data_IF_280424977560
#
_entry.id   IF_280424977560
#
_cell.length_a   1.000
_cell.length_b   1.000
_cell.length_c   1.000
_cell.angle_alpha   90.00
_cell.angle_beta   90.00
_cell.angle_gamma   90.00
#
_symmetry.space_group_name_H-M   'P 1'
#
loop_
_entity.id
_entity.type
_entity.pdbx_description
1 polymer ?
#
# COMPACT_ATOMS: atom_id res chain seq x y z
N UNK A 1 -8.46 -8.28 -11.64
CA UNK A 1 -7.97 -6.84 -10.72
C UNK A 1 -7.06 -6.79 -11.22
N UNK A 2 -6.82 -5.54 -11.86
CA UNK A 2 -5.20 -5.14 -12.07
C UNK A 2 -4.59 -4.16 -11.27
N UNK A 3 -3.63 -3.96 -10.93
CA UNK A 3 -2.58 -3.23 -9.78
C UNK A 3 -3.28 -1.94 -10.08
N UNK A 4 -3.26 -1.43 -11.39
CA UNK A 4 -4.18 0.35 -11.66
C UNK A 4 -5.67 0.45 -11.23
N UNK A 5 -6.05 -0.71 -11.32
CA UNK A 5 -7.95 -0.82 -10.79
C UNK A 5 -7.39 -0.71 -8.81
N UNK A 6 -6.92 -1.52 -8.82
CA UNK A 6 -6.36 -1.62 -6.99
C UNK A 6 -6.23 -0.24 -6.45
N UNK A 7 -5.41 0.17 -6.92
CA UNK A 7 -5.03 1.60 -7.18
C UNK A 7 -5.58 2.63 -6.79
N UNK A 8 -6.91 2.79 -7.67
CA UNK A 8 -8.11 3.53 -7.83
C UNK A 8 -8.80 3.36 -7.17
N UNK A 9 -9.33 2.43 -6.46
CA UNK A 9 -10.17 1.76 -5.17
C UNK A 9 -9.49 2.30 -3.82
N UNK A 10 -8.08 2.36 -3.51
CA UNK A 10 -7.52 2.96 -2.93
C UNK A 10 -7.73 4.31 -2.63
N UNK A 11 -7.37 5.11 -3.58
CA UNK A 11 -7.86 6.85 -3.90
C UNK A 11 -9.03 6.72 -3.35
N UNK A 12 -10.16 5.72 -3.12
CA UNK A 12 -11.41 6.59 -2.97
C UNK A 12 -11.54 7.15 -1.82
N UNK A 13 -10.72 6.41 -0.58
CA UNK A 13 -10.21 6.46 0.93
C UNK A 13 -11.24 5.76 1.97
N UNK A 14 -11.90 4.58 1.32
CA UNK A 14 -12.52 3.51 1.59
C UNK A 14 -11.52 2.70 2.31
N UNK A 15 -12.38 2.13 3.15
CA UNK A 15 -11.57 0.67 4.14
C UNK A 15 -11.45 -0.47 2.71
N UNK A 16 -10.12 -0.86 2.56
CA UNK A 16 -9.58 -1.83 1.65
C UNK A 16 -8.71 -2.58 2.06
N UNK A 17 -8.90 -3.87 1.81
CA UNK A 17 -8.13 -5.06 2.03
C UNK A 17 -7.79 -5.59 0.63
N UNK A 18 -6.61 -5.62 0.52
CA UNK A 18 -5.66 -5.78 -0.47
C UNK A 18 -5.67 -7.70 -0.34
N UNK A 19 -5.47 -8.05 -1.23
CA UNK A 19 -5.26 -9.57 -1.23
C UNK A 19 -4.86 -10.19 -2.45
N UNK A 20 -4.14 -11.06 -2.62
CA UNK A 20 -3.48 -11.88 -3.80
C UNK A 20 -2.22 -12.97 -3.81
N UNK A 21 -2.21 -13.83 -4.81
CA UNK A 21 -0.89 -14.75 -4.60
C UNK A 21 0.63 -14.34 -3.53
N UNK A 22 0.98 -15.38 -3.66
CA UNK A 22 2.57 -14.57 -3.38
C UNK A 22 3.21 -13.99 -4.71
N UNK A 23 3.96 -13.00 -5.34
CA UNK A 23 3.98 -12.19 -5.94
C UNK A 23 3.79 -11.81 -7.02
N UNK A 24 1.97 -11.50 -6.77
CA UNK A 24 1.18 -10.48 -7.19
C UNK A 24 1.33 -8.97 -7.55
N UNK A 25 2.39 -8.85 -6.93
CA UNK A 25 2.91 -7.00 -6.66
C UNK A 25 1.83 -6.38 -5.79
N UNK A 26 1.48 -6.93 -4.49
CA UNK A 26 0.84 -6.49 -3.39
C UNK A 26 1.32 -4.99 -2.88
N UNK A 27 2.91 -5.55 -2.64
CA UNK A 27 3.97 -4.63 -1.68
C UNK A 27 3.93 -3.56 -2.64
N UNK A 28 4.41 -3.29 -3.70
CA UNK A 28 4.36 -2.61 -5.36
C UNK A 28 3.14 -1.85 -5.06
N UNK A 29 1.74 -2.51 -5.36
CA UNK A 29 0.51 -1.43 -5.07
C UNK A 29 0.53 -0.62 -3.72
N UNK A 30 0.88 -0.83 -2.81
CA UNK A 30 0.45 -0.50 -1.77
C UNK A 30 1.59 0.50 -1.46
N UNK A 31 2.99 0.60 -1.93
CA UNK A 31 4.21 1.86 -2.00
C UNK A 31 3.63 3.05 -3.08
N UNK A 32 3.00 2.11 -4.37
CA UNK A 32 2.65 3.46 -5.19
C UNK A 32 1.32 4.34 -4.20
N UNK A 33 0.47 3.48 -3.96
CA UNK A 33 -0.46 4.78 -2.70
C UNK A 33 -0.05 5.48 -1.70
N UNK A 34 1.18 5.15 -1.12
CA UNK A 34 2.26 5.72 -0.26
C UNK A 34 2.59 6.73 -1.05
N UNK A 35 3.12 6.92 -1.96
CA UNK A 35 3.88 7.75 -2.78
C UNK A 35 2.86 8.88 -2.70
N UNK A 36 2.25 8.33 -3.47
CA UNK A 36 0.71 9.36 -3.81
C UNK A 36 0.19 10.40 -2.73
N UNK A 37 0.11 9.56 -1.56
CA UNK A 37 -0.34 9.97 -0.11
C UNK A 37 0.71 11.18 0.30
N UNK A 38 2.02 11.07 0.08
CA UNK A 38 3.11 11.59 0.47
C UNK A 38 2.77 13.05 -0.95
N UNK A 39 3.02 12.79 -1.79
CA UNK A 39 2.68 13.87 -2.66
C UNK A 39 1.75 14.69 -2.48
N UNK A 40 0.49 14.14 -1.73
CA UNK A 40 -0.08 15.75 -1.37
C UNK A 40 -0.35 15.94 0.27
N UNK A 41 1.37 15.54 0.56
CA UNK A 41 1.44 15.91 1.94
C UNK A 41 1.19 15.40 2.66
N UNK A 42 0.51 13.98 3.04
CA UNK A 42 -0.25 12.96 3.75
C UNK A 42 0.81 12.45 4.18
N UNK A 43 1.32 11.95 5.34
CA UNK A 43 2.72 11.12 5.87
C UNK A 43 1.38 9.91 6.30
N UNK A 44 1.38 8.93 5.96
CA UNK A 44 0.55 7.71 6.34
C UNK A 44 1.40 7.12 7.80
N UNK A 45 0.26 6.44 8.56
CA UNK A 45 1.13 5.33 9.62
C UNK A 45 1.01 3.95 8.38
N UNK A 46 2.03 3.41 8.85
CA UNK A 46 2.71 2.18 7.95
C UNK A 46 3.21 0.98 9.05
N UNK A 47 2.74 -0.07 8.86
CA UNK A 47 2.61 -1.09 9.91
C UNK A 47 2.90 -2.35 9.05
N UNK A 48 3.31 -3.06 9.59
CA UNK A 48 3.08 -4.68 9.56
C UNK A 48 3.41 -5.46 10.89
N UNK A 49 2.79 -6.82 10.55
CA UNK A 49 3.02 -7.52 11.25
C UNK A 49 3.97 -8.39 11.98
N UNK A 50 5.18 -7.99 11.90
CA UNK A 50 6.56 -8.14 12.07
C UNK A 50 7.30 -6.70 11.65
N UNK A 51 8.40 -6.89 12.27
CA UNK A 51 9.61 -5.89 12.15
C UNK A 51 10.02 -5.46 10.67
N UNK A 52 10.49 -6.55 10.31
CA UNK A 52 11.06 -7.10 9.29
C UNK A 52 10.21 -6.99 8.07
N UNK A 53 8.53 -7.54 7.99
CA UNK A 53 7.88 -6.47 6.80
C UNK A 53 7.96 -5.58 6.96
N UNK A 54 7.60 -4.55 8.37
CA UNK A 54 7.56 -3.34 8.23
C UNK A 54 8.82 -2.62 7.58
N UNK A 55 10.31 -2.75 7.33
CA UNK A 55 10.57 -1.86 6.71
C UNK A 55 10.96 -2.01 5.38
N UNK A 56 10.56 -3.71 4.89
CA UNK A 56 10.26 -3.56 3.32
C UNK A 56 9.22 -2.35 2.54
N UNK A 57 8.43 -1.96 3.71
CA UNK A 57 7.21 -1.06 3.01
C UNK A 57 7.68 0.36 3.43
N UNK A 58 8.33 0.42 4.52
CA UNK A 58 8.94 1.97 5.13
C UNK A 58 8.24 2.02 6.03
N UNK A 59 7.37 1.12 7.08
CA UNK A 59 7.29 1.16 8.16
C UNK A 59 8.32 0.99 9.23
N UNK A 60 8.57 1.43 10.16
CA UNK A 60 9.36 1.22 12.07
C UNK A 60 8.34 0.39 12.81
#
# INVERSE_FOLDING_TARGET
MTQEEALKVLKTGANVFLTGEPGSGKTYTVNQYVSWLRSLGIEPAITASTGIAATHIGGH
#
